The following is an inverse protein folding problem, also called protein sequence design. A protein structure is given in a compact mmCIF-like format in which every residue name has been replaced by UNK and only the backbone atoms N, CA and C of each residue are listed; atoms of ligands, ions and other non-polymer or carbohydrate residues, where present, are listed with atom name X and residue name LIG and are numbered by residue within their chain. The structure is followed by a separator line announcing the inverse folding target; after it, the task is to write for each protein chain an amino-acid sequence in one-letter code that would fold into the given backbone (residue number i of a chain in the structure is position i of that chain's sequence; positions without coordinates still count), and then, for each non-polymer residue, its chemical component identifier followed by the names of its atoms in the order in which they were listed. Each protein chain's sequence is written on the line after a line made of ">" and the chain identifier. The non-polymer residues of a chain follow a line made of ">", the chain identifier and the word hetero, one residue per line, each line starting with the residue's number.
data_IF_189765907428
#
_entry.id   IF_189765907428
#
_cell.length_a   1.000
_cell.length_b   1.000
_cell.length_c   1.000
_cell.angle_alpha   90.00
_cell.angle_beta   90.00
_cell.angle_gamma   90.00
#
_symmetry.space_group_name_H-M   'P 1'
#
loop_
_entity.id
_entity.type
_entity.pdbx_description
1 polymer ?
#
# COMPACT_ATOMS: atom_id res chain seq x y z
N UNK A 1 -32.91 20.86 -13.80
CA UNK A 1 -32.27 20.32 -12.75
C UNK A 1 -31.06 19.79 -13.54
N UNK A 2 -29.76 19.96 -13.18
CA UNK A 2 -28.48 19.87 -14.09
C UNK A 2 -28.16 18.74 -13.33
N UNK A 3 -28.56 17.69 -14.33
CA UNK A 3 -28.07 16.10 -14.42
C UNK A 3 -26.85 15.75 -14.28
N UNK A 4 -25.94 16.65 -15.32
CA UNK A 4 -24.63 16.59 -15.55
C UNK A 4 -23.56 16.34 -14.50
N UNK A 5 -23.45 17.16 -13.49
CA UNK A 5 -22.74 17.21 -12.72
C UNK A 5 -22.93 16.22 -11.59
N UNK A 6 -24.36 15.38 -11.23
CA UNK A 6 -24.21 14.28 -10.57
C UNK A 6 -23.82 13.26 -10.88
N UNK A 7 -23.65 13.06 -12.28
CA UNK A 7 -22.93 12.07 -12.93
C UNK A 7 -21.46 12.31 -12.98
N UNK A 8 -21.21 13.39 -12.92
CA UNK A 8 -19.34 13.43 -12.76
C UNK A 8 -18.81 12.76 -11.98
N UNK A 9 -19.53 13.55 -10.81
CA UNK A 9 -19.36 13.00 -9.28
C UNK A 9 -19.22 11.58 -8.73
N UNK A 10 -19.94 10.90 -9.62
CA UNK A 10 -20.28 9.55 -9.48
C UNK A 10 -19.08 8.75 -10.43
N UNK A 11 -18.74 8.97 -11.31
CA UNK A 11 -18.09 8.81 -12.14
C UNK A 11 -16.33 8.47 -11.99
N UNK A 12 -16.45 9.79 -10.91
CA UNK A 12 -15.28 10.04 -10.13
C UNK A 12 -14.18 9.36 -9.18
N UNK A 13 -15.93 8.79 -8.26
CA UNK A 13 -15.63 7.94 -6.92
C UNK A 13 -15.34 6.36 -7.22
N UNK A 14 -16.29 6.35 -8.48
CA UNK A 14 -16.35 4.67 -9.28
C UNK A 14 -14.34 4.59 -9.64
N UNK A 15 -13.82 5.50 -10.56
CA UNK A 15 -12.89 5.60 -11.02
C UNK A 15 -11.89 5.53 -9.62
N UNK A 16 -11.76 6.51 -8.95
CA UNK A 16 -10.86 6.61 -7.51
C UNK A 16 -11.11 5.28 -6.41
N UNK A 17 -12.07 4.56 -6.81
CA UNK A 17 -12.20 2.95 -6.33
C UNK A 17 -11.33 2.12 -6.49
N UNK A 18 -11.47 1.87 -8.04
CA UNK A 18 -10.52 1.00 -8.84
C UNK A 18 -9.24 1.43 -8.74
N UNK A 19 -8.96 2.52 -8.84
CA UNK A 19 -7.27 2.89 -8.43
C UNK A 19 -6.59 2.45 -7.45
N UNK A 20 -7.79 2.68 -6.02
CA UNK A 20 -7.65 2.43 -4.72
C UNK A 20 -7.63 0.81 -4.66
N UNK A 21 -8.42 0.02 -5.23
CA UNK A 21 -8.58 -1.50 -4.99
C UNK A 21 -7.52 -1.96 -5.92
N UNK A 22 -6.60 -1.49 -7.30
CA UNK A 22 -5.68 -1.55 -7.64
C UNK A 22 -4.07 -1.61 -7.33
N UNK A 23 -4.40 0.03 -6.35
CA UNK A 23 -2.93 0.19 -5.48
C UNK A 23 -2.79 -0.96 -4.58
N UNK A 24 -3.96 -1.72 -3.77
CA UNK A 24 -3.98 -2.62 -2.30
C UNK A 24 -3.37 -3.63 -3.34
N UNK A 25 -3.94 -4.14 -4.25
CA UNK A 25 -3.72 -5.59 -4.41
C UNK A 25 -2.18 -5.64 -5.22
N UNK A 26 -1.62 -4.58 -5.93
CA UNK A 26 -0.22 -4.39 -6.12
C UNK A 26 0.52 -4.35 -4.76
N UNK A 27 0.51 -3.84 -3.91
CA UNK A 27 1.24 -3.66 -2.43
C UNK A 27 0.84 -4.67 -1.50
N UNK A 28 -0.29 -5.88 -1.62
CA UNK A 28 -0.20 -7.19 -1.13
C UNK A 28 0.71 -8.10 -2.08
N UNK A 29 0.84 -7.75 -3.34
CA UNK A 29 1.13 -8.79 -4.29
C UNK A 29 2.96 -8.29 -3.87
N UNK A 30 3.24 -7.02 -3.97
CA UNK A 30 4.68 -6.61 -4.11
C UNK A 30 5.73 -6.83 -2.44
N UNK A 31 4.81 -7.04 -1.40
CA UNK A 31 5.11 -7.43 -0.12
C UNK A 31 5.13 -9.11 0.03
N UNK A 32 4.37 -9.90 -0.97
CA UNK A 32 4.15 -11.43 -0.57
C UNK A 32 5.45 -11.94 -1.50
N UNK A 33 5.55 -10.90 -2.91
CA UNK A 33 6.64 -11.30 -3.45
C UNK A 33 8.11 -11.48 -3.20
N UNK A 34 8.73 -12.39 -3.05
CA UNK A 34 10.06 -12.67 -2.82
C UNK A 34 11.11 -12.38 -3.81
N UNK A 35 11.92 -11.38 -3.63
CA UNK A 35 12.86 -10.69 -4.58
C UNK A 35 12.72 -9.37 -4.41
N UNK A 36 12.98 -7.95 -3.40
CA UNK A 36 12.53 -6.95 -3.31
C UNK A 36 13.43 -6.06 -4.10
N UNK A 37 14.98 -6.79 -3.73
CA UNK A 37 16.24 -6.63 -3.80
C UNK A 37 17.33 -7.87 -4.35
N UNK A 38 18.03 -7.77 -5.15
CA UNK A 38 19.37 -8.50 -5.33
C UNK A 38 20.39 -7.89 -4.73
N UNK A 39 21.20 -8.47 -3.93
CA UNK A 39 22.37 -7.99 -3.60
C UNK A 39 23.30 -8.00 -4.60
N UNK A 40 24.67 -8.05 -4.49
CA UNK A 40 25.78 -7.94 -5.20
C UNK A 40 26.31 -9.34 -5.73
N UNK A 41 25.84 -10.41 -4.37
CA UNK A 41 25.96 -11.58 -4.31
C UNK A 41 24.87 -12.33 -5.28
N UNK A 42 24.23 -12.09 -5.72
CA UNK A 42 23.02 -12.52 -6.33
C UNK A 42 22.06 -12.89 -5.28
N UNK A 43 21.98 -11.98 -3.70
CA UNK A 43 20.89 -13.19 -2.93
C UNK A 43 19.39 -12.29 -3.06
N UNK A 44 18.70 -13.04 -3.26
CA UNK A 44 17.33 -12.23 -3.17
C UNK A 44 16.68 -11.98 -1.94
N UNK A 45 16.60 -10.75 -1.20
CA UNK A 45 16.36 -10.08 -0.18
C UNK A 45 14.70 -9.99 0.10
N UNK A 46 14.44 -10.49 0.42
CA UNK A 46 12.90 -10.28 1.01
C UNK A 46 12.62 -9.53 2.59
N UNK A 47 11.55 -8.97 2.81
CA UNK A 47 10.98 -8.80 3.82
C UNK A 47 10.86 -9.34 4.84
N UNK A 48 10.42 -10.23 4.59
CA UNK A 48 10.22 -11.64 5.27
C UNK A 48 11.50 -12.48 5.59
N UNK A 49 12.33 -12.93 4.57
CA UNK A 49 13.18 -13.79 4.11
C UNK A 49 14.68 -13.24 3.39
N UNK A 50 15.66 -14.07 3.56
CA UNK A 50 16.70 -14.24 2.99
C UNK A 50 17.03 -15.45 2.09
N UNK A 51 16.81 -15.51 0.63
CA UNK A 51 17.35 -16.59 0.31
C UNK A 51 18.53 -16.37 -0.30
N UNK A 52 19.62 -17.76 -0.52
CA UNK A 52 20.87 -17.72 -0.93
C UNK A 52 20.50 -18.91 -1.67
N UNK A 53 20.70 -19.20 -2.66
CA UNK A 53 21.26 -20.20 -3.42
C UNK A 53 20.06 -21.55 -3.53
N UNK A 54 18.81 -21.47 -3.19
CA UNK A 54 17.67 -22.50 -2.10
C UNK A 54 17.73 -22.65 -0.81
N UNK A 55 18.73 -22.19 0.36
CA UNK A 55 18.91 -21.69 1.36
C UNK A 55 17.74 -20.53 1.87
N UNK A 56 16.68 -20.77 2.47
CA UNK A 56 15.67 -19.25 2.61
C UNK A 56 15.83 -19.75 4.52
N UNK A 57 16.46 -18.25 4.99
CA UNK A 57 16.28 -17.94 6.26
C UNK A 57 15.74 -17.05 6.89
N UNK A 58 14.37 -16.99 7.38
CA UNK A 58 13.60 -15.85 8.21
C UNK A 58 14.72 -14.79 8.50
N UNK A 59 14.40 -13.34 8.16
CA UNK A 59 15.20 -12.44 8.75
C UNK A 59 14.79 -11.81 10.37
N UNK A 60 15.02 -12.63 10.90
CA UNK A 60 14.24 -12.46 12.54
C UNK A 60 14.72 -11.74 13.60
N UNK A 61 15.91 -10.69 13.06
CA UNK A 61 16.26 -9.96 14.55
C UNK A 61 17.02 -8.55 14.26
N UNK A 62 16.94 -7.71 13.22
CA UNK A 62 17.38 -6.65 12.79
C UNK A 62 16.78 -5.67 11.82
N UNK A 63 15.52 -5.99 11.71
CA UNK A 63 15.21 -5.23 10.60
C UNK A 63 13.24 -4.51 10.51
N UNK A 64 12.73 -5.04 12.09
CA UNK A 64 11.65 -4.55 11.98
C UNK A 64 10.81 -3.62 11.47
N UNK A 65 11.94 -2.23 11.63
CA UNK A 65 10.93 -0.93 11.47
C UNK A 65 10.43 -0.93 9.78
N UNK A 66 11.14 -1.50 8.58
CA UNK A 66 10.66 -0.87 7.62
C UNK A 66 9.39 -1.83 7.09
N UNK A 67 9.08 -3.13 8.36
CA UNK A 67 8.22 -4.48 8.26
C UNK A 67 6.48 -3.54 8.53
N UNK A 68 7.04 -3.33 10.11
CA UNK A 68 6.24 -2.32 10.42
C UNK A 68 5.61 -1.17 9.83
N UNK A 69 6.14 -0.06 9.23
CA UNK A 69 5.74 0.58 8.55
C UNK A 69 4.92 -0.06 7.28
N UNK A 70 5.52 -0.63 6.70
CA UNK A 70 4.54 -1.71 5.55
C UNK A 70 3.16 -2.08 5.95
N UNK A 71 3.32 -2.99 6.58
CA UNK A 71 1.73 -3.75 7.33
C UNK A 71 1.12 -2.26 7.94
N UNK A 72 1.56 -1.57 8.56
CA UNK A 72 1.10 -0.25 8.85
C UNK A 72 0.18 0.53 7.99
N UNK A 73 0.77 0.64 7.07
CA UNK A 73 0.42 1.27 5.45
C UNK A 73 -0.53 0.12 4.64
N UNK A 74 -0.59 -0.94 4.60
CA UNK A 74 -1.49 -2.04 4.52
C UNK A 74 -3.01 -1.52 4.91
N UNK A 75 -3.08 -1.72 6.21
CA UNK A 75 -3.98 -1.78 7.41
C UNK A 75 -4.62 0.15 6.83
N UNK A 76 -3.83 0.89 6.41
CA UNK A 76 -4.57 2.11 6.76
C UNK A 76 -5.39 2.23 4.86
N UNK A 77 -4.81 1.01 3.93
CA UNK A 77 -4.77 0.94 2.54
C UNK A 77 -6.30 0.61 2.53
N UNK A 78 -6.60 -0.91 3.45
CA UNK A 78 -7.63 -1.93 4.24
C UNK A 78 -8.69 -0.53 4.47
N UNK A 79 -8.55 0.00 5.45
CA UNK A 79 -9.59 0.57 6.37
C UNK A 79 -9.98 1.82 5.17
N UNK A 80 -9.05 2.53 4.20
CA UNK A 80 -9.87 3.34 3.11
C UNK A 80 -10.76 2.41 2.14
N UNK A 81 -10.49 1.29 1.69
CA UNK A 81 -11.25 0.46 0.62
C UNK A 81 -12.51 0.69 1.44
N UNK A 82 -12.80 -0.36 2.75
CA UNK A 82 -13.62 -0.37 3.68
C UNK A 82 -14.83 1.47 3.77
N UNK A 83 -14.07 2.23 3.78
CA UNK A 83 -14.98 3.30 3.97
C UNK A 83 -15.44 4.11 2.58
N UNK A 84 -14.66 3.52 1.72
CA UNK A 84 -14.92 4.12 0.20
C UNK A 84 -16.05 2.63 -0.45
N UNK A 85 -16.31 1.74 -0.10
CA UNK A 85 -17.28 1.30 -0.03
C UNK A 85 -19.13 1.65 0.59
N UNK A 86 -18.36 1.64 2.16
CA UNK A 86 -19.15 2.44 2.65
C UNK A 86 -19.78 3.64 2.10
N UNK A 87 -19.34 4.29 1.80
CA UNK A 87 -19.88 5.27 1.28
C UNK A 87 -20.46 5.79 0.34
N UNK A 88 -20.14 4.36 -1.03
CA UNK A 88 -20.70 4.18 -1.91
C UNK A 88 -22.12 3.84 -1.49
N UNK A 89 -22.75 2.81 -0.78
CA UNK A 89 -23.68 1.80 -0.42
C UNK A 89 -24.27 3.33 0.82
N UNK A 90 -23.90 3.27 1.45
CA UNK A 90 -24.56 4.29 2.77
C UNK A 90 -24.98 5.36 2.72
N UNK A 91 -23.95 6.20 2.82
CA UNK A 91 -23.39 7.93 3.34
C UNK A 91 -22.82 8.26 2.22
N UNK A 92 -23.90 9.20 1.33
CA UNK A 92 -23.57 10.08 0.14
C UNK A 92 -22.78 11.51 0.85
N UNK A 93 -21.87 11.16 1.98
CA UNK A 93 -21.54 12.72 2.77
C UNK A 93 -19.95 12.92 2.44
N UNK A 94 -19.77 14.25 1.93
CA UNK A 94 -18.43 14.85 1.68
C UNK A 94 -17.46 14.69 2.33
N UNK A 95 -17.76 14.91 4.15
CA UNK A 95 -16.78 14.40 4.77
C UNK A 95 -16.14 13.22 5.03
N UNK A 96 -16.65 11.93 4.52
CA UNK A 96 -16.44 10.62 4.57
C UNK A 96 -15.20 10.06 3.59
N UNK A 97 -15.46 11.38 2.26
CA UNK A 97 -14.85 11.32 0.93
C UNK A 97 -13.72 12.28 1.64
N UNK A 98 -13.19 13.04 2.29
CA UNK A 98 -12.08 13.66 2.65
C UNK A 98 -11.52 12.37 3.79
N UNK A 99 -12.09 11.70 4.61
CA UNK A 99 -11.17 11.18 5.80
C UNK A 99 -10.90 10.26 4.75
N UNK A 100 -11.55 9.52 3.92
CA UNK A 100 -10.73 8.48 2.30
C UNK A 100 -9.59 8.87 1.80
N UNK A 101 -9.40 9.80 1.18
CA UNK A 101 -8.45 10.25 1.01
C UNK A 101 -7.01 10.81 1.77
N UNK A 102 -7.08 11.47 3.11
CA UNK A 102 -6.89 11.01 4.02
C UNK A 102 -6.08 9.59 4.29
N UNK A 103 -6.74 8.71 4.52
CA UNK A 103 -6.18 7.88 4.79
C UNK A 103 -5.65 7.14 3.42
N UNK A 104 -5.64 7.42 2.37
CA UNK A 104 -5.24 6.85 1.26
C UNK A 104 -3.49 7.78 0.97
N UNK A 105 -3.47 8.91 1.51
CA UNK A 105 -2.38 9.58 1.42
C UNK A 105 -1.31 9.14 2.56
N UNK A 106 -2.23 8.83 4.08
CA UNK A 106 -1.09 8.61 5.24
C UNK A 106 -0.63 7.10 4.95
N UNK A 107 -1.29 6.13 4.18
CA UNK A 107 -1.46 4.89 3.73
C UNK A 107 0.13 4.84 2.58
N UNK A 108 -0.16 5.72 1.57
CA UNK A 108 0.92 5.66 0.37
C UNK A 108 2.49 6.56 1.35
N UNK A 109 2.08 7.55 1.81
CA UNK A 109 3.50 7.94 2.70
C UNK A 109 4.04 6.65 3.70
N UNK A 110 3.25 6.08 4.56
CA UNK A 110 3.91 4.61 5.21
C UNK A 110 4.42 3.37 4.48
N UNK A 111 3.63 3.23 3.36
CA UNK A 111 5.13 2.56 2.25
C UNK A 111 5.97 2.97 1.65
N UNK A 112 6.47 4.38 1.38
CA UNK A 112 7.02 4.98 1.20
C UNK A 112 8.30 4.67 1.72
N UNK A 113 8.32 4.66 3.30
CA UNK A 113 9.18 4.91 4.38
C UNK A 113 10.24 3.67 3.80
N UNK A 114 9.42 2.27 3.64
CA UNK A 114 10.95 0.75 4.21
C UNK A 114 10.94 1.02 2.71
N UNK A 115 10.52 1.38 1.17
CA UNK A 115 11.27 1.76 -0.08
C UNK A 115 12.74 2.79 0.38
N UNK A 116 12.32 3.87 0.83
CA UNK A 116 13.36 5.01 0.86
C UNK A 116 14.47 4.21 2.10
N UNK A 117 14.46 3.64 2.78
CA UNK A 117 15.01 3.39 3.90
C UNK A 117 16.13 2.13 3.66
N UNK A 118 15.53 1.42 2.62
CA UNK A 118 16.25 0.11 1.58
C UNK A 118 17.03 0.83 1.41
N UNK A 119 16.69 1.72 -0.03
CA UNK A 119 17.53 2.48 -1.11
C UNK A 119 18.63 3.30 -0.08
N UNK A 120 18.50 4.08 0.77
CA UNK A 120 19.40 4.52 1.89
C UNK A 120 20.63 3.47 2.19
N UNK A 121 20.19 2.61 3.09
CA UNK A 121 20.99 1.69 3.50
C UNK A 121 22.04 1.15 2.41
N UNK A 122 21.80 1.01 0.81
CA UNK A 122 22.39 0.60 -0.48
C UNK A 122 23.52 1.39 -0.62
N UNK A 123 23.17 3.07 -0.43
CA UNK A 123 24.48 3.81 -0.52
C UNK A 123 25.23 4.14 -0.25
N UNK A 124 25.01 3.91 1.19
CA UNK A 124 25.65 3.92 2.69
C UNK A 124 26.77 2.58 3.03
#
# INVERSE_FOLDING_TARGET
>A
MNTNGKSHEELTVRVSAIFSMSSFIMCTLTTATSGWQIDSYHNKIDLFRTCYKDNCRSVREKHDIPIVFATFGQYLLVLGIISSFINVFIYRRRMVLIVISILFLLASLFLWIPVLTINLYLFI
#
